data_IF_999169472980
#
_entry.id   IF_999169472980
#
_cell.length_a   1.000
_cell.length_b   1.000
_cell.length_c   1.000
_cell.angle_alpha   90.00
_cell.angle_beta   90.00
_cell.angle_gamma   90.00
#
_symmetry.space_group_name_H-M   'P 1'
#
loop_
_entity.id
_entity.type
_entity.pdbx_description
1 polymer ?
#
# COMPACT_ATOMS: atom_id res chain seq x y z
N UNK A 1 21.25 -7.95 26.24
CA UNK A 1 19.87 -9.23 26.60
C UNK A 1 18.74 -8.04 25.93
N UNK A 2 17.79 -8.32 25.15
CA UNK A 2 16.74 -8.87 25.37
C UNK A 2 15.51 -8.81 26.01
N UNK A 3 14.56 -7.98 25.80
CA UNK A 3 13.63 -8.91 24.85
C UNK A 3 12.35 -7.80 24.20
N UNK A 4 12.45 -7.48 22.68
CA UNK A 4 11.25 -8.56 22.15
C UNK A 4 9.78 -7.74 22.38
N UNK A 5 9.44 -7.26 20.93
CA UNK A 5 8.24 -7.64 20.29
C UNK A 5 7.02 -6.76 20.58
N UNK A 6 6.49 -6.18 19.50
CA UNK A 6 4.60 -5.35 19.63
C UNK A 6 4.88 -4.13 19.51
N UNK A 7 5.48 -3.25 18.41
CA UNK A 7 5.35 -2.03 17.93
C UNK A 7 5.25 -2.61 16.85
N UNK A 8 3.78 -2.98 16.08
CA UNK A 8 3.55 -2.47 14.45
C UNK A 8 2.29 -2.31 14.16
N UNK A 9 1.81 -1.06 15.33
CA UNK A 9 0.31 -0.50 14.82
C UNK A 9 0.65 1.29 14.49
N UNK A 10 1.80 1.59 14.86
CA UNK A 10 2.10 2.54 14.88
C UNK A 10 3.43 2.83 13.84
N UNK A 11 2.82 2.72 12.71
CA UNK A 11 3.44 2.74 11.77
C UNK A 11 3.26 2.62 10.43
N UNK A 12 2.48 3.55 10.04
CA UNK A 12 1.75 3.71 8.83
C UNK A 12 2.79 4.27 7.63
N UNK A 13 2.89 3.25 7.23
CA UNK A 13 3.57 3.19 5.90
C UNK A 13 4.43 4.69 5.57
N UNK A 14 5.58 5.08 5.38
CA UNK A 14 6.49 5.59 4.75
C UNK A 14 7.24 3.95 3.80
N UNK A 15 7.23 4.53 2.56
CA UNK A 15 6.74 5.35 1.33
C UNK A 15 7.38 4.42 0.19
N UNK A 16 6.56 4.32 -0.84
CA UNK A 16 6.97 4.27 -2.14
C UNK A 16 5.96 5.16 -3.23
N UNK A 17 6.21 6.24 -2.52
CA UNK A 17 5.77 7.69 -3.06
C UNK A 17 6.43 8.64 -3.04
N UNK A 18 7.01 9.53 -4.63
CA UNK A 18 7.75 10.61 -4.34
C UNK A 18 6.66 11.77 -3.44
N UNK A 19 7.34 12.73 -2.87
CA UNK A 19 6.56 14.00 -2.42
C UNK A 19 6.34 14.69 -3.56
N UNK A 20 4.82 15.55 -3.71
CA UNK A 20 4.70 16.56 -4.09
C UNK A 20 3.64 17.13 -3.61
N UNK A 21 3.61 18.34 -3.40
CA UNK A 21 2.86 19.09 -2.55
C UNK A 21 1.42 19.74 -3.66
N UNK A 22 0.38 19.90 -2.97
CA UNK A 22 -0.64 20.68 -3.27
C UNK A 22 -1.69 19.78 -4.27
N UNK A 23 -3.05 19.61 -3.59
CA UNK A 23 -3.84 20.22 -4.21
C UNK A 23 -5.73 19.77 -3.94
N UNK A 24 -6.42 21.04 -2.78
CA UNK A 24 -7.17 20.79 -1.95
C UNK A 24 -8.68 20.32 -2.46
N UNK A 25 -9.41 19.65 -2.35
CA UNK A 25 -10.92 19.73 -2.48
C UNK A 25 -11.52 19.38 -1.67
N UNK A 26 -12.82 20.44 -1.83
CA UNK A 26 -13.62 20.51 -0.66
C UNK A 26 -14.93 19.29 -1.06
N UNK A 27 -15.67 18.57 0.34
CA UNK A 27 -16.39 17.46 0.69
C UNK A 27 -17.91 18.42 -0.12
N UNK A 28 -17.93 17.39 -0.82
CA UNK A 28 -19.70 17.33 -1.29
C UNK A 28 -20.44 15.84 -1.49
N UNK A 29 -21.34 15.26 -0.97
CA UNK A 29 -21.62 13.52 -0.68
C UNK A 29 -22.10 13.06 -2.01
N UNK A 30 -21.27 12.96 -2.92
CA UNK A 30 -22.21 11.74 -3.83
C UNK A 30 -20.74 10.95 -4.64
N UNK A 31 -21.18 9.67 -5.05
CA UNK A 31 -20.44 8.43 -4.94
C UNK A 31 -20.00 8.91 -6.43
N UNK A 32 -19.23 9.50 -7.05
CA UNK A 32 -17.86 9.99 -7.39
C UNK A 32 -17.49 8.39 -7.85
N UNK A 33 -17.70 7.54 -8.72
CA UNK A 33 -16.42 7.03 -10.05
C UNK A 33 -15.88 7.29 -10.29
N UNK A 34 -14.33 7.90 -9.16
CA UNK A 34 -13.56 7.99 -9.53
C UNK A 34 -13.02 7.18 -10.08
N UNK A 35 -12.76 7.18 -11.79
CA UNK A 35 -11.88 6.42 -12.50
C UNK A 35 -10.25 6.45 -12.37
N UNK A 36 -10.04 5.92 -11.47
CA UNK A 36 -8.50 5.68 -10.79
C UNK A 36 -7.77 5.34 -11.63
N UNK A 37 -7.14 6.63 -12.31
CA UNK A 37 -6.41 6.34 -13.37
C UNK A 37 -4.84 6.02 -13.11
N UNK A 38 -4.67 4.78 -13.26
CA UNK A 38 -3.14 4.21 -13.18
C UNK A 38 -2.44 4.55 -14.22
N UNK A 39 -1.35 4.80 -13.99
CA UNK A 39 -0.47 4.85 -15.91
C UNK A 39 -0.05 3.36 -16.18
N UNK A 40 -0.18 3.51 -17.42
CA UNK A 40 0.44 1.86 -18.39
C UNK A 40 1.96 1.84 -17.98
N UNK A 41 2.30 1.03 -16.74
CA UNK A 41 3.49 0.64 -16.31
C UNK A 41 3.53 -0.52 -17.77
N UNK A 42 4.90 -1.01 -17.62
CA UNK A 42 5.55 -1.97 -18.66
C UNK A 42 5.13 -3.20 -18.40
N UNK A 43 4.94 -4.22 -19.49
CA UNK A 43 4.56 -5.81 -19.21
C UNK A 43 5.89 -6.22 -18.21
N UNK A 44 5.25 -6.62 -16.77
CA UNK A 44 6.40 -7.21 -16.38
C UNK A 44 5.64 -8.52 -15.46
N UNK A 45 4.25 -8.56 -15.47
CA UNK A 45 3.46 -9.53 -15.09
C UNK A 45 2.69 -8.89 -13.91
N UNK A 46 2.19 -7.58 -14.00
CA UNK A 46 1.08 -6.96 -13.22
C UNK A 46 0.34 -6.09 -14.56
N UNK A 47 -0.79 -6.48 -14.28
CA UNK A 47 -1.83 -6.35 -15.36
C UNK A 47 -3.02 -4.79 -14.41
N UNK A 48 -3.13 -4.16 -15.36
CA UNK A 48 -4.19 -2.90 -14.87
C UNK A 48 -5.09 -2.92 -13.27
N UNK A 49 -5.56 -4.25 -13.68
CA UNK A 49 -6.56 -4.25 -12.68
C UNK A 49 -6.55 -4.38 -11.21
N UNK A 50 -4.76 -5.68 -11.10
CA UNK A 50 -4.13 -5.80 -10.35
C UNK A 50 -3.71 -4.27 -9.93
N UNK A 51 -3.25 -3.66 -10.49
CA UNK A 51 -2.07 -2.19 -10.62
C UNK A 51 -3.54 -1.20 -9.73
N UNK A 52 -4.72 -1.08 -10.25
CA UNK A 52 -5.91 -0.11 -9.67
C UNK A 52 -6.35 -0.94 -8.46
N UNK A 53 -6.29 -2.62 -7.68
CA UNK A 53 -6.72 -2.78 -7.33
C UNK A 53 -5.57 -2.45 -5.92
N UNK A 54 -4.54 -2.68 -5.77
CA UNK A 54 -3.81 -2.62 -4.62
C UNK A 54 -3.59 -0.44 -4.54
N UNK A 55 -3.80 -0.05 -5.75
CA UNK A 55 -4.27 1.54 -5.14
C UNK A 55 -5.29 1.82 -4.31
N UNK A 56 -6.53 1.34 -4.75
CA UNK A 56 -7.63 1.67 -4.12
C UNK A 56 -7.94 0.83 -2.80
N UNK A 57 -6.86 -0.65 -2.43
CA UNK A 57 -7.07 -1.24 -1.47
C UNK A 57 -6.41 -0.18 -0.25
N UNK A 58 -5.01 -0.11 -0.81
CA UNK A 58 -4.42 1.26 -0.14
C UNK A 58 -4.69 2.32 0.62
N UNK A 59 -5.47 3.44 -0.52
CA UNK A 59 -6.36 4.73 -0.27
C UNK A 59 -7.49 4.25 0.40
N UNK A 60 -8.22 3.31 0.35
CA UNK A 60 -9.23 3.12 1.58
C UNK A 60 -8.89 2.78 2.37
N UNK A 61 -8.03 2.27 3.02
CA UNK A 61 -7.31 1.67 4.58
C UNK A 61 -6.91 3.14 4.80
N UNK A 62 -6.16 3.87 3.90
CA UNK A 62 -5.27 4.85 4.58
C UNK A 62 -6.86 6.01 5.15
N UNK A 63 -7.43 6.54 4.03
CA UNK A 63 -8.78 6.82 4.29
C UNK A 63 -9.77 6.46 6.08
N UNK A 64 -9.69 5.13 5.87
CA UNK A 64 -10.34 4.38 7.66
C UNK A 64 -9.71 4.92 8.89
N UNK A 65 -8.42 4.46 8.50
CA UNK A 65 -7.25 5.15 9.76
C UNK A 65 -7.48 6.56 9.62
N UNK A 66 -7.41 7.62 9.00
CA UNK A 66 -7.49 8.54 9.36
C UNK A 66 -8.51 9.22 9.64
N UNK A 67 -9.71 8.04 9.68
CA UNK A 67 -11.11 8.81 10.50
C UNK A 67 -11.22 8.02 11.93
N UNK A 68 -10.30 6.98 12.37
CA UNK A 68 -9.84 6.16 13.49
C UNK A 68 -11.20 5.05 12.94
N UNK A 69 -11.10 4.58 12.19
CA UNK A 69 -12.42 3.57 11.58
C UNK A 69 -11.49 1.90 11.82
N UNK A 70 -10.42 1.97 12.07
CA UNK A 70 -9.45 0.94 12.34
C UNK A 70 -8.84 0.57 13.33
N UNK A 71 -8.95 -0.75 13.15
CA UNK A 71 -8.27 -0.98 14.99
C UNK A 71 -7.05 -1.16 15.04
N UNK A 72 -6.57 -0.78 16.27
CA UNK A 72 -5.40 -1.10 16.50
C UNK A 72 -4.83 -1.97 17.72
N UNK A 73 -4.90 -3.08 16.98
CA UNK A 73 -4.98 -4.27 17.49
C UNK A 73 -5.51 -4.61 19.03
N UNK A 74 -4.99 -4.67 19.92
CA UNK A 74 -5.76 -4.98 21.27
C UNK A 74 -5.99 -3.44 22.02
N UNK A 75 -5.35 -2.85 21.50
CA UNK A 75 -6.34 -1.24 22.23
C UNK A 75 -6.39 -0.43 21.60
N UNK A 76 -7.75 -0.96 21.00
CA UNK A 76 -9.37 -0.34 20.41
C UNK A 76 -8.64 0.09 19.04
N UNK A 77 -9.58 1.25 18.54
CA UNK A 77 -9.62 1.84 17.75
C UNK A 77 -8.28 2.86 17.51
N UNK A 78 -7.54 2.76 16.52
CA UNK A 78 -6.94 3.81 16.41
C UNK A 78 -6.76 5.11 15.98
N UNK A 79 -6.16 6.29 16.60
CA UNK A 79 -6.68 7.65 16.41
C UNK A 79 -6.58 8.13 15.28
N UNK A 80 -7.57 8.77 14.92
CA UNK A 80 -7.62 9.86 13.68
C UNK A 80 -6.56 10.57 13.11
N UNK A 81 -6.01 10.25 11.79
CA UNK A 81 -4.79 11.14 11.51
C UNK A 81 -5.47 12.58 10.39
N UNK A 82 -4.60 13.60 10.59
CA UNK A 82 -5.59 15.20 9.99
C UNK A 82 -5.03 15.13 8.64
N UNK A 83 -3.57 14.46 8.09
CA UNK A 83 -3.17 15.08 7.26
C UNK A 83 -2.54 13.64 6.46
N UNK A 84 -3.63 12.34 6.54
CA UNK A 84 -3.34 11.33 5.97
C UNK A 84 -3.39 11.72 4.31
N UNK A 85 -2.06 11.79 3.44
CA UNK A 85 -2.13 11.76 2.23
C UNK A 85 -2.56 10.51 1.21
N UNK A 86 -3.18 11.25 0.08
CA UNK A 86 -3.68 10.10 -0.71
C UNK A 86 -2.33 9.62 -1.96
N UNK A 87 -2.25 8.23 -1.82
CA UNK A 87 -1.23 7.86 -2.74
C UNK A 87 -1.75 7.57 -3.88
N UNK A 88 -0.56 7.79 -4.75
CA UNK A 88 -0.59 7.52 -6.39
C UNK A 88 0.32 6.59 -6.87
N UNK A 89 -0.17 5.93 -7.91
CA UNK A 89 0.75 4.93 -8.75
C UNK A 89 2.09 5.51 -9.43
N UNK A 90 2.47 4.67 -8.65
CA UNK A 90 4.53 5.06 -9.76
C UNK A 90 4.78 3.70 -10.34
N UNK A 91 5.33 3.64 -11.43
CA UNK A 91 5.81 2.56 -12.33
C UNK A 91 7.36 2.44 -12.24
N UNK A 92 8.11 3.29 -11.05
CA UNK A 92 9.64 2.85 -10.77
C UNK A 92 9.76 2.37 -9.33
N UNK A 93 8.96 2.57 -8.57
CA UNK A 93 8.17 1.79 -7.94
C UNK A 93 7.50 0.27 -7.92
N UNK A 94 6.70 -0.23 -8.71
CA UNK A 94 6.33 -1.28 -9.52
C UNK A 94 7.80 -1.72 -9.61
N UNK A 95 8.53 -1.48 -10.65
CA UNK A 95 9.73 -1.79 -11.32
C UNK A 95 10.54 -2.72 -9.96
N UNK A 96 10.40 -1.89 -9.02
CA UNK A 96 11.61 -2.27 -8.11
C UNK A 96 11.06 -3.39 -7.46
N UNK A 97 9.65 -3.61 -7.19
CA UNK A 97 8.69 -4.41 -6.25
C UNK A 97 8.92 -6.02 -7.37
N UNK A 98 9.17 -5.57 -8.36
CA UNK A 98 8.52 -6.93 -9.24
C UNK A 98 9.60 -7.45 -9.16
N UNK A 99 11.07 -6.58 -9.51
CA UNK A 99 12.12 -6.93 -9.29
C UNK A 99 12.47 -7.94 -8.40
N UNK A 100 12.39 -7.57 -7.00
CA UNK A 100 12.04 -8.38 -5.36
C UNK A 100 11.41 -9.44 -5.88
N UNK A 101 10.10 -9.28 -6.14
CA UNK A 101 9.21 -10.51 -6.31
C UNK A 101 9.94 -11.43 -7.21
N UNK A 102 10.55 -11.15 -8.23
CA UNK A 102 11.25 -12.39 -9.37
C UNK A 102 12.38 -12.94 -8.61
N UNK A 103 12.82 -12.65 -7.05
CA UNK A 103 14.07 -13.60 -6.92
C UNK A 103 13.79 -14.47 -5.99
N UNK A 104 12.08 -14.48 -5.52
CA UNK A 104 11.00 -15.33 -4.87
C UNK A 104 11.82 -15.76 -3.89
N UNK A 105 12.83 -14.76 -2.54
CA UNK A 105 13.51 -14.44 -1.68
C UNK A 105 12.73 -14.95 -0.61
N UNK A 106 11.67 -14.15 -0.33
CA UNK A 106 10.80 -13.90 0.71
C UNK A 106 11.22 -13.51 1.71
N UNK A 107 12.06 -12.18 1.15
CA UNK A 107 12.82 -11.32 2.64
C UNK A 107 12.51 -9.77 1.64
N UNK A 108 13.41 -8.67 2.36
CA UNK A 108 12.94 -7.45 2.24
C UNK A 108 14.60 -7.73 1.28
N UNK A 109 14.28 -6.86 -0.23
CA UNK A 109 15.19 -6.63 -1.22
C UNK A 109 16.56 -5.12 -0.26
N UNK A 110 17.80 -5.20 -0.93
CA UNK A 110 18.68 -4.56 0.19
C UNK A 110 17.82 -3.01 -0.62
N UNK A 111 17.93 -2.23 0.45
CA UNK A 111 17.95 -0.76 -0.30
C UNK A 111 18.26 -0.16 -1.30
N UNK A 112 19.26 -0.48 -1.37
CA UNK A 112 20.42 -0.03 -2.51
C UNK A 112 19.61 -0.11 -4.57
N UNK A 113 19.04 -1.46 -3.76
CA UNK A 113 17.96 -2.20 -4.95
C UNK A 113 16.44 -1.05 -4.79
N UNK A 114 16.48 -0.24 -4.51
CA UNK A 114 15.01 0.59 -4.54
C UNK A 114 15.09 1.97 -3.73
N UNK A 115 16.27 2.71 -4.03
CA UNK A 115 16.64 3.95 -3.48
C UNK A 115 15.04 5.25 -3.68
N UNK A 116 14.94 5.80 -2.50
CA UNK A 116 13.75 6.27 -2.07
C UNK A 116 12.76 5.58 -1.92
N UNK A 117 12.81 4.23 -1.65
CA UNK A 117 11.59 3.66 -1.65
C UNK A 117 11.97 2.48 -0.14
N UNK A 118 10.99 2.52 0.21
CA UNK A 118 10.78 1.46 1.23
C UNK A 118 9.65 0.31 0.76
N UNK A 119 9.69 -0.98 1.86
CA UNK A 119 9.80 -2.17 0.97
C UNK A 119 8.24 -2.75 2.07
N UNK A 120 7.09 -3.13 1.86
CA UNK A 120 6.53 -4.45 2.40
C UNK A 120 6.45 -5.71 1.46
N UNK A 121 7.05 -7.05 2.06
CA UNK A 121 6.44 -8.18 1.55
C UNK A 121 5.73 -9.23 1.69
N UNK A 122 4.62 -9.90 1.38
CA UNK A 122 4.32 -11.18 2.14
C UNK A 122 4.06 -12.00 1.04
N UNK A 123 4.28 -13.45 1.72
CA UNK A 123 3.52 -14.48 1.31
C UNK A 123 2.61 -15.16 1.06
N UNK A 124 2.25 -15.12 0.54
CA UNK A 124 0.80 -15.92 0.32
C UNK A 124 0.78 -17.46 -0.12
N UNK A 125 0.23 -18.46 0.32
CA UNK A 125 -0.01 -20.20 0.48
C UNK A 125 -1.27 -20.12 -0.10
N UNK A 126 -2.01 -19.02 -0.76
CA UNK A 126 -3.43 -19.31 -1.35
C UNK A 126 -3.11 -19.31 -2.86
N UNK A 127 -2.63 -20.66 -3.60
CA UNK A 127 -2.90 -20.81 -4.54
C UNK A 127 -3.87 -20.59 -5.86
N UNK A 128 -4.92 -19.89 -4.97
CA UNK A 128 -6.16 -20.29 -5.70
C UNK A 128 -6.69 -18.40 -6.28
N UNK A 129 -5.95 -17.66 -5.26
CA UNK A 129 -6.10 -16.08 -4.87
C UNK A 129 -5.48 -15.65 -6.49
N UNK A 130 -6.08 -14.46 -7.33
CA UNK A 130 -5.36 -14.20 -8.48
C UNK A 130 -4.61 -12.60 -7.62
N UNK A 131 -3.81 -12.35 -8.60
CA UNK A 131 -3.12 -10.86 -8.16
C UNK A 131 -4.50 -9.23 -7.68
N UNK A 132 -5.45 -9.41 -8.38
CA UNK A 132 -6.53 -8.32 -7.88
C UNK A 132 -7.11 -8.89 -6.55
N UNK A 133 -7.16 -10.08 -7.04
CA UNK A 133 -7.96 -10.64 -5.57
C UNK A 133 -6.92 -10.69 -4.31
N UNK A 134 -5.47 -11.38 -4.48
CA UNK A 134 -4.45 -11.13 -3.76
C UNK A 134 -4.65 -9.41 -3.15
N UNK A 135 -4.58 -8.35 -3.72
CA UNK A 135 -4.18 -7.00 -3.60
C UNK A 135 -5.83 -6.55 -2.44
N UNK A 136 -6.63 -7.40 -2.78
CA UNK A 136 -8.15 -7.10 -1.94
C UNK A 136 -8.14 -7.60 -0.20
N UNK A 137 -7.81 -8.68 -0.82
CA UNK A 137 -7.21 -9.83 0.78
C UNK A 137 -6.34 -9.50 1.65
N UNK A 138 -5.41 -8.87 1.41
CA UNK A 138 -3.94 -8.79 2.03
C UNK A 138 -4.54 -8.00 3.17
N UNK A 139 -4.53 -8.90 4.61
CA UNK A 139 -4.45 -8.34 5.41
C UNK A 139 -2.89 -7.26 5.96
N UNK A 140 -2.69 -6.37 6.10
CA UNK A 140 -1.47 -5.63 6.69
C UNK A 140 -1.66 -6.08 8.21
N UNK A 141 -0.94 -7.33 8.74
CA UNK A 141 -1.12 -6.97 10.19
C UNK A 141 0.16 -6.46 10.67
#
# INVERSE_FOLDING_TARGET
MNQKFLLQVVGFFLSVVNHVEGQQQNATTQATTTTTVVPPCGNNGMNPSTRKAFLLTHNRLRSRLARGNEPNGNFGMAPPAANMLKMKYDCNAEASAMAAARTCSQKLSPPETRPGYKENFITIYKTYLNLPQTARHVRIN
#
